data_IF_151808505221
#
_entry.id   IF_151808505221
#
_cell.length_a   1.000
_cell.length_b   1.000
_cell.length_c   1.000
_cell.angle_alpha   90.00
_cell.angle_beta   90.00
_cell.angle_gamma   90.00
#
_symmetry.space_group_name_H-M   'P 1'
#
loop_
_entity.id
_entity.type
_entity.pdbx_description
1 polymer ?
#
# COMPACT_ATOMS: atom_id res chain seq x y z
N UNK A 1 62.54 23.79 -1.53
CA UNK A 1 61.63 23.10 -2.54
C UNK A 1 60.66 23.63 -2.80
N UNK A 2 60.14 24.44 -3.60
CA UNK A 2 58.66 25.02 -4.02
C UNK A 2 58.06 24.21 -4.44
N UNK A 3 56.95 23.72 -3.71
CA UNK A 3 55.95 22.87 -4.07
C UNK A 3 54.67 23.73 -5.03
N UNK A 4 54.91 22.60 -6.07
CA UNK A 4 53.86 23.18 -7.34
C UNK A 4 52.16 22.51 -7.12
N UNK A 5 51.69 23.59 -7.11
CA UNK A 5 50.14 23.44 -6.69
C UNK A 5 49.65 22.97 -8.40
N UNK A 6 49.07 22.55 -8.29
CA UNK A 6 48.20 21.93 -9.51
C UNK A 6 46.82 22.31 -9.95
N UNK A 7 46.70 23.52 -10.52
CA UNK A 7 45.34 23.97 -10.74
C UNK A 7 44.63 23.10 -11.43
N UNK A 8 43.82 22.40 -11.10
CA UNK A 8 42.25 21.17 -11.91
C UNK A 8 41.19 22.02 -12.55
N UNK A 9 41.77 22.14 -13.81
CA UNK A 9 40.64 22.69 -15.00
C UNK A 9 39.16 21.80 -14.51
N UNK A 10 38.03 22.84 -14.38
CA UNK A 10 36.55 22.08 -14.01
C UNK A 10 36.38 22.05 -15.38
N UNK A 11 35.57 21.30 -16.10
CA UNK A 11 35.29 21.11 -17.34
C UNK A 11 33.64 21.69 -17.18
N UNK A 12 33.39 22.64 -17.51
CA UNK A 12 32.23 23.67 -18.06
C UNK A 12 31.36 22.62 -19.28
N UNK A 13 30.36 21.92 -18.87
CA UNK A 13 29.29 21.06 -19.16
C UNK A 13 28.30 22.03 -20.00
N UNK A 14 28.23 21.61 -21.62
CA UNK A 14 27.34 22.36 -22.16
C UNK A 14 25.72 22.48 -21.81
N UNK A 15 26.03 24.41 -22.15
CA UNK A 15 24.74 25.10 -21.64
C UNK A 15 23.39 24.33 -22.88
N UNK A 16 22.33 23.56 -21.68
CA UNK A 16 21.24 22.99 -22.61
C UNK A 16 20.39 24.00 -22.82
N UNK A 17 20.08 24.20 -24.46
CA UNK A 17 18.97 25.36 -25.43
C UNK A 17 17.64 24.97 -24.36
N UNK A 18 17.01 25.98 -24.15
CA UNK A 18 15.83 25.99 -23.81
C UNK A 18 15.18 26.09 -24.59
N UNK A 19 14.45 25.07 -24.86
CA UNK A 19 12.87 25.11 -25.95
C UNK A 19 11.98 25.77 -25.52
N UNK A 20 11.52 26.45 -25.80
CA UNK A 20 10.53 27.93 -25.47
C UNK A 20 9.40 26.92 -26.18
N UNK A 21 8.45 26.15 -25.23
CA UNK A 21 7.24 26.05 -25.21
C UNK A 21 6.17 27.35 -25.88
N UNK A 22 5.94 27.54 -27.10
CA UNK A 22 5.16 28.31 -27.41
C UNK A 22 4.02 28.13 -26.70
N UNK A 23 3.59 29.09 -25.96
CA UNK A 23 1.86 28.96 -25.54
C UNK A 23 0.86 29.31 -26.48
N UNK A 24 0.30 28.03 -26.92
CA UNK A 24 -0.81 28.16 -27.90
C UNK A 24 -2.11 28.96 -27.14
N UNK A 25 -2.68 29.80 -27.78
CA UNK A 25 -4.06 30.10 -27.38
C UNK A 25 -5.44 29.77 -27.09
N UNK A 26 -5.78 29.90 -25.57
CA UNK A 26 -6.70 28.83 -25.17
C UNK A 26 -8.05 29.54 -25.51
N UNK A 27 -8.73 28.90 -26.63
CA UNK A 27 -9.72 28.93 -26.72
C UNK A 27 -11.03 28.97 -26.00
N UNK A 28 -11.72 29.70 -26.34
CA UNK A 28 -12.82 30.14 -24.97
C UNK A 28 -13.39 28.64 -25.46
N UNK A 29 -13.76 27.81 -23.84
CA UNK A 29 -14.83 26.81 -23.48
C UNK A 29 -16.01 27.56 -23.43
N UNK A 30 -17.05 27.42 -24.52
CA UNK A 30 -18.46 27.53 -24.35
C UNK A 30 -19.12 27.87 -23.20
N UNK A 31 -20.19 28.62 -22.70
CA UNK A 31 -20.92 28.44 -21.59
C UNK A 31 -22.23 27.64 -22.62
N UNK A 32 -21.85 25.58 -21.91
CA UNK A 32 -22.99 24.93 -22.00
C UNK A 32 -24.05 25.38 -21.10
N UNK A 33 -25.20 26.16 -21.02
CA UNK A 33 -26.13 26.03 -20.37
C UNK A 33 -26.81 24.97 -19.86
N UNK A 34 -27.14 25.21 -18.65
CA UNK A 34 -27.97 24.46 -17.88
C UNK A 34 -29.39 23.94 -18.61
N UNK A 35 -29.38 23.00 -18.57
CA UNK A 35 -30.97 21.83 -18.93
C UNK A 35 -30.87 20.82 -18.15
N UNK A 36 -30.50 20.89 -17.26
CA UNK A 36 -30.92 19.61 -15.60
C UNK A 36 -32.24 19.92 -15.35
N UNK A 37 -33.12 19.26 -16.63
CA UNK A 37 -34.65 19.61 -17.19
C UNK A 37 -35.09 17.82 -15.75
N UNK A 38 -36.11 18.50 -15.31
CA UNK A 38 -37.10 17.42 -13.84
C UNK A 38 -36.93 15.95 -15.07
N UNK A 39 -35.99 14.66 -14.63
CA UNK A 39 -36.65 13.53 -14.90
C UNK A 39 -37.61 13.02 -13.86
N UNK A 40 -38.66 13.69 -13.72
CA UNK A 40 -40.16 12.47 -12.45
C UNK A 40 -39.23 11.48 -12.51
N UNK A 41 -38.49 10.98 -11.33
CA UNK A 41 -38.64 9.50 -11.15
C UNK A 41 -40.15 9.17 -10.59
N UNK A 42 -40.81 8.29 -11.75
CA UNK A 42 -41.98 7.64 -11.34
C UNK A 42 -41.76 6.16 -10.61
N UNK A 43 -41.58 5.93 -9.16
CA UNK A 43 -41.98 5.15 -8.35
C UNK A 43 -42.23 3.74 -8.93
N UNK A 44 -41.64 2.86 -10.12
CA UNK A 44 -42.09 1.74 -10.21
C UNK A 44 -42.42 0.96 -9.08
N UNK A 45 -43.28 0.42 -8.70
CA UNK A 45 -43.88 -0.29 -7.65
C UNK A 45 -43.38 -1.78 -8.30
N UNK A 46 -42.46 -2.66 -8.20
CA UNK A 46 -42.35 -3.69 -8.61
C UNK A 46 -42.96 -4.94 -7.72
N UNK A 47 -43.42 -5.99 -8.33
CA UNK A 47 -44.42 -6.88 -7.24
C UNK A 47 -43.36 -7.75 -7.06
N UNK A 48 -43.04 -7.55 -5.81
CA UNK A 48 -42.02 -8.66 -5.28
C UNK A 48 -43.37 -10.11 -4.98
N UNK A 49 -43.25 -10.82 -5.93
CA UNK A 49 -43.44 -12.34 -5.92
C UNK A 49 -42.70 -13.12 -4.55
N UNK A 50 -43.62 -13.92 -4.13
CA UNK A 50 -43.20 -14.86 -2.66
C UNK A 50 -42.34 -16.33 -3.47
N UNK A 51 -41.18 -16.03 -3.25
CA UNK A 51 -40.16 -17.17 -3.71
C UNK A 51 -40.34 -18.17 -2.33
N UNK A 52 -41.29 -19.11 -2.74
CA UNK A 52 -41.33 -20.28 -1.97
C UNK A 52 -39.77 -20.97 -1.93
N UNK A 53 -39.70 -21.72 -0.91
CA UNK A 53 -38.36 -21.78 -0.44
C UNK A 53 -37.69 -22.94 -1.21
N UNK A 54 -36.09 -23.03 -1.13
CA UNK A 54 -34.98 -24.14 -1.23
C UNK A 54 -34.47 -24.57 -0.15
N UNK A 55 -34.68 -25.54 0.62
CA UNK A 55 -33.99 -25.34 2.08
C UNK A 55 -33.16 -26.28 1.18
N UNK A 56 -31.80 -25.20 1.30
CA UNK A 56 -30.31 -25.63 0.75
C UNK A 56 -29.80 -26.30 2.16
N UNK A 57 -29.48 -27.80 2.43
CA UNK A 57 -28.97 -28.65 3.53
C UNK A 57 -27.64 -27.91 3.85
N UNK A 58 -27.60 -27.11 5.01
CA UNK A 58 -26.18 -26.69 5.44
C UNK A 58 -25.45 -27.74 5.56
N UNK A 59 -25.28 -28.57 4.46
CA UNK A 59 -23.58 -29.50 4.42
C UNK A 59 -22.34 -28.17 5.37
N UNK A 60 -22.19 -28.62 6.18
CA UNK A 60 -21.21 -27.42 6.84
C UNK A 60 -19.91 -27.36 6.69
N UNK A 61 -19.65 -26.55 4.54
CA UNK A 61 -18.43 -26.43 5.18
C UNK A 61 -17.89 -25.78 6.15
N UNK A 62 -17.22 -26.40 6.95
CA UNK A 62 -16.20 -25.25 7.81
C UNK A 62 -15.55 -24.93 6.77
N UNK A 63 -15.66 -23.52 7.15
CA UNK A 63 -14.65 -22.38 6.46
C UNK A 63 -13.11 -22.42 6.66
N UNK A 64 -12.29 -22.93 5.81
CA UNK A 64 -10.65 -22.69 6.52
C UNK A 64 -11.03 -21.61 7.49
N UNK A 65 -10.45 -21.78 8.51
CA UNK A 65 -10.34 -20.74 9.20
C UNK A 65 -8.98 -20.50 8.48
N UNK A 66 -9.80 -18.99 8.09
CA UNK A 66 -9.09 -17.76 7.37
C UNK A 66 -7.26 -18.09 8.40
N UNK A 67 -6.25 -18.55 7.85
CA UNK A 67 -4.82 -18.61 8.36
C UNK A 67 -4.62 -16.47 8.62
N UNK A 68 -4.33 -16.16 9.84
CA UNK A 68 -3.84 -14.55 9.47
C UNK A 68 -3.49 -14.46 8.61
N UNK A 69 -4.32 -12.99 7.94
CA UNK A 69 -3.97 -12.33 6.75
C UNK A 69 -1.88 -12.04 7.56
N UNK A 70 -1.06 -11.81 6.45
CA UNK A 70 0.33 -11.46 6.55
C UNK A 70 0.71 -11.01 7.26
N UNK A 71 -0.01 -9.51 7.61
CA UNK A 71 0.07 -8.36 8.01
C UNK A 71 -0.14 -8.32 9.52
N UNK A 72 -1.38 -9.40 9.84
CA UNK A 72 -1.89 -9.93 11.26
C UNK A 72 -0.64 -10.62 11.98
N UNK A 73 -0.02 -11.17 11.28
CA UNK A 73 1.35 -12.14 11.59
C UNK A 73 2.42 -11.20 11.71
N UNK A 74 2.60 -10.16 11.13
CA UNK A 74 3.58 -8.82 11.34
C UNK A 74 3.49 -8.01 12.16
N UNK A 75 2.19 -8.22 12.91
CA UNK A 75 1.93 -7.37 13.97
C UNK A 75 1.92 -7.84 15.56
N UNK A 76 1.77 -9.11 15.49
CA UNK A 76 2.18 -9.77 16.19
C UNK A 76 3.83 -10.22 16.43
N UNK A 77 4.90 -10.10 15.74
CA UNK A 77 5.76 -9.66 16.05
C UNK A 77 6.61 -8.79 16.87
N UNK A 78 7.14 -9.68 17.95
CA UNK A 78 8.13 -8.75 19.49
C UNK A 78 8.89 -7.83 18.28
N UNK A 79 8.73 -6.70 18.56
CA UNK A 79 9.72 -5.64 18.25
C UNK A 79 10.75 -5.60 19.06
N UNK A 80 11.69 -5.28 18.06
CA UNK A 80 13.38 -5.12 18.41
C UNK A 80 13.21 -4.04 20.05
N UNK A 81 13.95 -3.95 20.71
CA UNK A 81 14.33 -2.69 21.52
C UNK A 81 14.44 -1.71 21.19
N UNK A 82 13.82 -0.38 21.29
CA UNK A 82 13.60 0.61 20.57
C UNK A 82 15.39 1.70 20.39
N UNK A 83 16.15 1.81 18.93
CA UNK A 83 17.10 2.26 19.23
C UNK A 83 17.08 3.84 19.86
N UNK A 84 17.96 4.36 20.42
CA UNK A 84 18.14 5.62 21.00
C UNK A 84 18.25 6.47 19.69
N UNK A 85 18.87 6.48 18.77
CA UNK A 85 19.26 7.10 17.27
C UNK A 85 17.96 6.16 16.51
N UNK A 86 17.07 6.48 17.01
CA UNK A 86 16.22 6.59 16.39
C UNK A 86 15.24 7.76 16.85
N UNK A 87 15.27 8.30 17.65
CA UNK A 87 14.47 9.58 18.21
C UNK A 87 15.02 10.36 17.66
N UNK A 88 14.20 11.22 16.24
CA UNK A 88 14.30 12.24 15.80
C UNK A 88 13.49 13.46 16.83
N UNK A 89 14.76 14.67 16.91
CA UNK A 89 14.71 15.89 17.27
C UNK A 89 13.34 16.19 16.52
N UNK A 90 12.07 16.43 16.61
CA UNK A 90 10.76 16.80 16.26
C UNK A 90 10.51 18.24 16.12
N UNK A 91 10.99 19.10 15.25
CA UNK A 91 11.19 20.37 15.05
C UNK A 91 9.81 21.48 15.53
N UNK A 92 9.66 21.66 16.67
CA UNK A 92 8.39 22.42 17.31
C UNK A 92 8.06 23.48 16.61
N UNK A 93 8.87 23.63 15.56
CA UNK A 93 8.74 25.02 15.26
C UNK A 93 8.16 25.52 13.46
N UNK A 94 6.66 25.95 13.79
CA UNK A 94 5.49 26.21 12.89
C UNK A 94 6.38 27.53 11.88
N UNK A 95 6.99 27.39 11.13
CA UNK A 95 7.92 27.88 10.65
C UNK A 95 7.27 28.22 9.37
N UNK A 96 5.89 29.13 9.04
CA UNK A 96 4.82 29.56 7.48
C UNK A 96 5.75 30.55 7.81
N UNK A 97 5.83 31.03 6.27
CA UNK A 97 6.31 32.43 6.21
C UNK A 97 8.36 32.39 6.19
N UNK A 98 9.03 31.74 6.26
CA UNK A 98 10.48 31.99 5.76
C UNK A 98 11.15 31.70 4.68
N UNK A 99 12.18 32.46 4.36
CA UNK A 99 12.63 32.42 3.28
C UNK A 99 13.58 31.07 2.92
N UNK A 100 13.09 30.83 1.51
CA UNK A 100 13.39 29.54 1.53
C UNK A 100 15.02 29.06 1.51
N UNK A 101 16.27 29.92 1.35
CA UNK A 101 17.63 30.06 1.54
C UNK A 101 17.59 30.00 3.11
N UNK A 102 16.91 30.47 3.79
CA UNK A 102 16.78 30.28 5.31
C UNK A 102 16.40 28.74 6.12
N UNK A 103 15.63 28.18 4.64
CA UNK A 103 15.13 27.11 5.00
C UNK A 103 15.97 25.82 4.52
N UNK A 104 16.26 25.77 3.75
CA UNK A 104 17.49 24.99 3.23
C UNK A 104 18.52 24.67 4.30
N UNK A 105 18.57 26.13 4.66
CA UNK A 105 20.21 25.71 5.87
C UNK A 105 19.24 25.09 7.44
N UNK A 106 17.94 25.45 7.47
CA UNK A 106 17.69 24.81 8.47
C UNK A 106 17.51 22.99 8.22
N UNK A 107 17.18 22.74 7.02
CA UNK A 107 16.76 21.55 6.87
C UNK A 107 18.64 20.75 6.60
N UNK A 108 19.46 21.12 6.32
CA UNK A 108 20.77 20.69 5.84
C UNK A 108 21.20 20.75 7.32
N UNK A 109 20.90 20.91 8.80
CA UNK A 109 20.93 20.50 9.91
C UNK A 109 20.26 19.58 10.38
N UNK A 110 19.51 19.38 9.82
CA UNK A 110 18.35 17.98 10.26
C UNK A 110 19.23 16.79 10.03
N UNK A 111 19.66 15.77 11.45
CA UNK A 111 20.08 14.47 11.37
C UNK A 111 19.49 13.50 10.17
N UNK A 112 20.54 13.29 9.35
CA UNK A 112 19.88 11.74 8.14
C UNK A 112 20.05 10.55 8.63
N UNK A 113 18.83 9.66 8.61
CA UNK A 113 19.09 8.27 9.59
C UNK A 113 19.79 7.41 8.78
N UNK A 114 20.63 6.55 9.37
CA UNK A 114 21.64 5.74 8.75
C UNK A 114 21.32 5.12 7.61
N UNK A 115 20.09 4.76 8.25
CA UNK A 115 19.17 4.04 6.77
C UNK A 115 18.86 4.26 5.44
N UNK A 116 19.31 5.93 5.40
CA UNK A 116 19.50 6.93 4.28
C UNK A 116 20.41 6.25 3.19
N UNK A 117 21.80 6.39 4.22
CA UNK A 117 23.19 6.56 3.51
C UNK A 117 23.31 5.80 2.04
N UNK A 118 22.40 4.35 1.92
CA UNK A 118 22.45 3.41 0.89
C UNK A 118 20.88 3.27 0.33
N UNK A 119 20.19 4.48 0.53
CA UNK A 119 19.07 4.00 0.56
C UNK A 119 18.77 3.79 -1.64
N UNK A 120 19.82 4.35 -2.20
CA UNK A 120 20.00 4.16 -3.78
C UNK A 120 20.14 2.69 -4.24
N UNK A 121 20.73 1.82 -3.49
CA UNK A 121 21.29 0.13 -3.56
C UNK A 121 19.81 -0.08 -2.70
N UNK A 122 19.32 0.16 -2.29
CA UNK A 122 17.71 -0.24 -1.22
C UNK A 122 16.95 -0.19 -2.48
N UNK A 123 16.47 0.77 -2.84
CA UNK A 123 15.53 1.19 -3.82
C UNK A 123 15.78 0.17 -4.78
N UNK A 124 17.06 -0.17 -5.81
CA UNK A 124 16.90 -0.94 -6.30
C UNK A 124 16.94 -2.96 -6.14
N UNK A 125 17.00 -2.30 -4.92
CA UNK A 125 17.26 -4.41 -4.54
C UNK A 125 15.14 -4.28 -4.18
N UNK A 126 14.50 -2.91 -4.17
CA UNK A 126 13.04 -3.00 -3.47
C UNK A 126 12.54 -2.92 -5.14
N UNK A 127 12.70 -2.21 -6.31
CA UNK A 127 12.35 -1.88 -7.64
C UNK A 127 11.31 -3.41 -8.11
N UNK A 128 11.74 -4.39 -7.84
CA UNK A 128 11.31 -5.81 -8.64
C UNK A 128 10.18 -6.12 -7.15
N UNK A 129 9.83 -5.66 -6.64
CA UNK A 129 8.83 -6.36 -5.04
C UNK A 129 7.38 -6.56 -5.16
N UNK A 130 6.63 -7.09 -5.47
CA UNK A 130 5.37 -6.96 -5.13
C UNK A 130 4.28 -5.56 -4.11
N UNK A 131 4.20 -4.83 -3.98
CA UNK A 131 3.67 -4.36 -2.81
C UNK A 131 2.55 -4.91 -2.01
N UNK A 132 1.21 -5.48 -3.34
CA UNK A 132 0.18 -6.08 -2.59
C UNK A 132 0.78 -7.56 -1.68
N UNK A 133 2.28 -8.06 -1.79
CA UNK A 133 2.30 -9.24 -1.42
C UNK A 133 2.86 -8.70 0.16
N UNK A 134 3.08 -7.54 0.49
CA UNK A 134 3.69 -7.05 1.25
C UNK A 134 2.40 -6.32 2.58
N UNK A 135 1.64 -5.55 1.73
CA UNK A 135 0.24 -4.50 2.32
C UNK A 135 -0.73 -5.48 1.77
N UNK A 136 -0.90 -6.85 1.35
CA UNK A 136 -2.64 -7.64 0.76
C UNK A 136 -2.86 -6.55 -0.34
N UNK A 137 -4.07 -7.07 -0.51
CA UNK A 137 -4.52 -6.67 -2.04
C UNK A 137 -5.62 -5.83 -1.67
N UNK A 138 -5.76 -5.65 -0.27
CA UNK A 138 -6.47 -4.57 0.07
C UNK A 138 -6.57 -4.00 1.30
N UNK A 139 -6.54 -2.75 1.27
CA UNK A 139 -6.08 -1.57 2.33
C UNK A 139 -7.85 -1.63 3.21
N UNK A 140 -7.59 -1.96 4.40
CA UNK A 140 -8.74 -2.16 5.34
C UNK A 140 -9.65 -0.59 5.79
N UNK A 141 -11.05 -0.27 5.29
CA UNK A 141 -11.64 0.87 5.42
C UNK A 141 -11.48 1.65 6.31
N UNK A 142 -11.16 2.49 6.52
CA UNK A 142 -10.75 3.90 7.89
C UNK A 142 -11.88 4.24 8.41
N UNK A 143 -12.60 3.66 9.38
CA UNK A 143 -13.73 3.93 10.02
C UNK A 143 -13.40 5.22 10.86
N UNK A 144 -13.54 6.45 10.46
CA UNK A 144 -13.63 7.65 11.18
C UNK A 144 -14.55 7.74 12.07
N UNK A 145 -15.47 7.04 12.27
CA UNK A 145 -16.36 7.15 14.32
C UNK A 145 -14.70 6.52 14.94
N UNK A 146 -14.15 5.36 14.85
CA UNK A 146 -13.25 4.74 15.70
C UNK A 146 -12.16 5.65 15.89
N UNK A 147 -11.64 6.32 14.81
CA UNK A 147 -10.14 7.20 15.03
C UNK A 147 -10.78 8.08 15.83
N UNK A 148 -11.73 8.74 15.49
CA UNK A 148 -12.12 10.26 15.76
C UNK A 148 -13.65 10.26 16.38
N UNK A 149 -13.71 9.97 17.99
CA UNK A 149 -14.53 9.26 19.00
C UNK A 149 -15.33 11.08 18.84
N UNK A 150 -16.57 10.83 19.89
CA UNK A 150 -17.33 11.76 20.04
C UNK A 150 -16.45 12.46 21.34
N UNK A 151 -16.02 11.74 22.03
CA UNK A 151 -15.21 11.97 23.21
C UNK A 151 -14.05 13.33 22.99
N UNK A 152 -12.93 12.62 21.95
CA UNK A 152 -12.46 13.64 21.39
C UNK A 152 -12.70 14.66 21.57
N UNK A 153 -13.97 15.03 20.11
CA UNK A 153 -14.42 16.25 20.05
C UNK A 153 -15.08 16.87 21.13
N UNK A 154 -15.60 16.19 22.38
CA UNK A 154 -16.15 16.84 23.30
C UNK A 154 -14.87 18.08 24.74
N UNK A 155 -14.01 17.00 24.30
CA UNK A 155 -12.65 17.26 25.39
C UNK A 155 -12.15 18.59 24.89
N UNK A 156 -12.02 19.21 23.44
CA UNK A 156 -12.04 20.30 23.22
C UNK A 156 -13.15 21.29 23.02
N UNK A 157 -14.09 20.90 23.23
CA UNK A 157 -15.01 21.63 23.26
C UNK A 157 -15.80 22.21 21.48
N UNK A 158 -15.71 21.49 20.74
CA UNK A 158 -16.02 21.14 19.42
C UNK A 158 -17.23 20.42 19.15
N UNK A 159 -17.87 20.21 17.89
CA UNK A 159 -18.58 19.22 17.39
C UNK A 159 -18.17 19.02 16.41
N UNK A 160 -18.33 17.57 15.82
CA UNK A 160 -18.21 16.97 14.66
C UNK A 160 -18.35 17.06 13.09
N UNK A 161 -17.76 17.89 12.47
CA UNK A 161 -18.32 18.37 11.10
C UNK A 161 -19.02 17.25 10.74
N UNK A 162 -20.29 17.84 10.16
CA UNK A 162 -21.31 16.76 9.07
C UNK A 162 -20.72 17.63 8.40
N UNK A 163 -20.12 16.99 7.41
CA UNK A 163 -20.42 17.59 5.78
C UNK A 163 -20.87 16.92 4.92
N UNK A 164 -21.70 16.75 4.09
CA UNK A 164 -22.07 15.60 2.77
C UNK A 164 -20.60 15.44 2.15
N UNK A 165 -20.39 14.57 2.03
CA UNK A 165 -19.19 14.07 0.93
C UNK A 165 -19.76 14.59 -0.30
N UNK A 166 -19.36 15.08 -1.24
CA UNK A 166 -19.42 15.13 -2.47
C UNK A 166 -19.31 13.92 -3.28
N UNK A 167 -18.94 13.98 -4.82
CA UNK A 167 -19.00 12.92 -5.98
C UNK A 167 -17.02 12.28 -5.69
N UNK A 168 -16.73 13.20 -5.22
CA UNK A 168 -15.54 12.68 -4.93
C UNK A 168 -14.71 11.79 -3.75
N UNK A 169 -16.28 11.46 -3.22
CA UNK A 169 -16.41 10.27 -2.21
C UNK A 169 -16.45 9.07 -2.63
N UNK A 170 -16.86 9.11 -4.45
CA UNK A 170 -17.93 7.81 -4.75
C UNK A 170 -17.34 7.25 -5.79
N UNK A 171 -16.12 6.53 -5.50
CA UNK A 171 -14.94 5.76 -6.41
C UNK A 171 -16.04 4.18 -6.96
N UNK A 172 -17.09 3.99 -6.70
CA UNK A 172 -17.79 2.69 -7.19
C UNK A 172 -17.79 2.46 -8.70
N UNK A 173 -17.66 3.48 -9.15
CA UNK A 173 -17.46 3.76 -10.79
C UNK A 173 -16.42 3.03 -11.44
N UNK A 174 -15.31 3.59 -10.78
CA UNK A 174 -13.69 3.27 -10.93
C UNK A 174 -12.41 2.12 -10.64
N UNK A 175 -12.95 0.86 -9.99
CA UNK A 175 -12.53 0.40 -9.53
C UNK A 175 -11.86 -0.63 -10.51
N UNK A 176 -10.42 -0.22 -10.40
CA UNK A 176 -9.24 -0.97 -10.95
C UNK A 176 -9.28 -2.65 -10.72
N UNK A 177 -9.54 -2.93 -12.21
CA UNK A 177 -9.41 -4.73 -12.06
C UNK A 177 -8.19 -5.27 -12.25
N UNK A 178 -8.32 -6.51 -11.60
CA UNK A 178 -7.40 -7.47 -10.80
C UNK A 178 -6.64 -7.45 -12.77
N UNK A 179 -7.02 -7.27 -13.68
CA UNK A 179 -5.99 -7.82 -15.12
C UNK A 179 -5.34 -6.17 -15.01
N UNK A 180 -5.44 -5.15 -14.63
CA UNK A 180 -5.02 -4.13 -15.03
C UNK A 180 -3.81 -3.86 -14.10
N UNK A 181 -4.30 -4.31 -12.98
CA UNK A 181 -3.14 -4.79 -11.81
C UNK A 181 -1.96 -5.55 -12.23
N UNK A 182 -2.61 -6.45 -12.77
CA UNK A 182 -1.22 -7.45 -13.09
C UNK A 182 -0.59 -7.25 -14.76
N UNK A 183 -1.15 -6.35 -15.54
CA UNK A 183 -0.71 -5.81 -16.49
C UNK A 183 0.50 -4.76 -16.19
N UNK A 184 -0.27 -3.85 -15.08
CA UNK A 184 0.88 -2.73 -14.87
C UNK A 184 1.66 -3.31 -13.77
N UNK A 185 1.99 -4.43 -12.98
CA UNK A 185 2.82 -5.17 -12.42
C UNK A 185 3.67 -5.46 -13.26
N UNK A 186 3.59 -6.16 -14.24
CA UNK A 186 4.20 -6.91 -15.57
C UNK A 186 5.08 -6.32 -15.62
N UNK A 187 4.21 -4.70 -16.12
CA UNK A 187 5.56 -3.80 -16.95
C UNK A 187 6.00 -2.73 -16.23
N UNK A 188 6.13 -3.33 -14.86
CA UNK A 188 7.13 -2.17 -13.88
C UNK A 188 8.21 -3.62 -13.49
N UNK A 189 8.07 -4.81 -13.65
CA UNK A 189 8.73 -6.00 -13.16
C UNK A 189 8.49 -6.02 -11.90
N UNK A 190 7.61 -5.71 -10.95
CA UNK A 190 7.22 -5.98 -9.78
C UNK A 190 6.40 -7.58 -9.95
N UNK A 191 7.48 -8.32 -10.27
CA UNK A 191 6.88 -10.24 -10.01
C UNK A 191 7.59 -10.62 -8.81
N UNK A 192 8.00 -10.30 -7.91
CA UNK A 192 8.58 -10.72 -6.77
C UNK A 192 7.73 -10.76 -5.79
N UNK A 193 6.97 -12.07 -5.36
CA UNK A 193 6.51 -11.58 -3.96
C UNK A 193 7.52 -11.24 -2.77
N UNK A 194 6.98 -10.64 -1.51
CA UNK A 194 7.64 -10.87 -0.35
C UNK A 194 7.60 -11.93 0.24
N UNK A 195 8.16 -12.59 -0.14
CA UNK A 195 9.04 -13.62 1.06
C UNK A 195 9.54 -13.10 2.17
N UNK A 196 8.96 -12.86 3.34
CA UNK A 196 9.96 -13.23 4.17
C UNK A 196 11.21 -13.52 4.42
N UNK A 197 11.88 -12.80 4.60
CA UNK A 197 13.64 -13.69 4.32
C UNK A 197 13.31 -14.73 5.55
N UNK A 198 12.74 -15.58 5.12
CA UNK A 198 12.89 -16.84 6.76
C UNK A 198 14.19 -17.28 6.74
N UNK A 199 14.86 -17.55 6.01
CA UNK A 199 16.78 -17.72 5.96
C UNK A 199 17.22 -16.68 6.91
N UNK A 200 17.07 -15.35 6.81
CA UNK A 200 17.19 -14.37 7.57
C UNK A 200 17.03 -14.00 9.26
N UNK A 201 15.66 -14.24 9.09
CA UNK A 201 15.10 -14.47 10.38
C UNK A 201 16.04 -14.93 11.84
N UNK A 202 16.13 -14.52 12.34
CA UNK A 202 16.84 -15.29 13.87
C UNK A 202 16.23 -16.48 14.36
N UNK A 203 16.95 -17.84 14.15
CA UNK A 203 16.54 -19.14 14.39
C UNK A 203 15.42 -19.66 15.53
N UNK A 204 15.47 -18.27 16.49
CA UNK A 204 14.58 -18.63 17.60
C UNK A 204 12.62 -17.80 17.23
N UNK A 205 12.72 -17.39 15.87
CA UNK A 205 11.51 -17.24 15.31
C UNK A 205 10.99 -17.91 14.14
N UNK A 206 11.72 -19.25 13.52
CA UNK A 206 11.77 -19.97 12.64
C UNK A 206 10.52 -21.22 13.13
N UNK A 207 10.34 -21.46 14.23
CA UNK A 207 9.61 -22.86 14.75
C UNK A 207 8.20 -22.26 14.44
N UNK A 208 7.98 -21.09 14.23
CA UNK A 208 6.70 -20.64 14.33
C UNK A 208 5.85 -20.73 12.90
N UNK A 209 6.29 -20.04 11.67
CA UNK A 209 5.89 -20.34 10.33
C UNK A 209 5.87 -21.80 9.11
N UNK A 210 7.04 -22.59 10.53
CA UNK A 210 7.07 -23.72 9.51
C UNK A 210 6.23 -24.90 9.80
N UNK A 211 5.20 -24.98 10.86
CA UNK A 211 4.15 -25.27 10.88
C UNK A 211 2.57 -25.10 10.32
N UNK A 212 2.78 -23.85 9.45
CA UNK A 212 1.90 -23.24 8.10
C UNK A 212 1.73 -24.11 6.82
N UNK A 213 3.52 -24.04 6.29
CA UNK A 213 3.31 -24.84 5.23
C UNK A 213 3.23 -26.41 4.78
N UNK A 214 3.83 -26.64 6.16
CA UNK A 214 3.03 -28.03 6.36
C UNK A 214 1.80 -28.19 6.28
N UNK A 215 0.23 -27.37 5.92
CA UNK A 215 -0.48 -27.73 6.12
C UNK A 215 -0.92 -28.32 4.88
N UNK A 216 -0.08 -28.64 3.88
CA UNK A 216 -0.31 -29.44 2.37
C UNK A 216 -0.64 -30.90 2.92
N UNK A 217 -1.71 -31.43 2.63
CA UNK A 217 -2.74 -32.67 2.52
C UNK A 217 -1.66 -33.64 2.12
N UNK A 218 -1.46 -34.34 2.93
CA UNK A 218 -0.48 -35.42 2.69
C UNK A 218 -0.93 -36.37 1.36
N UNK A 219 0.16 -35.91 0.29
CA UNK A 219 0.18 -36.51 -1.27
C UNK A 219 -0.72 -38.27 -0.49
N UNK A 220 -1.33 -38.97 -1.50
CA UNK A 220 -2.30 -39.92 -1.54
C UNK A 220 -0.79 -41.38 -1.66
N UNK A 221 -0.55 -41.51 -0.93
CA UNK A 221 0.38 -42.62 -0.69
C UNK A 221 -0.09 -43.23 -1.93
N UNK A 222 0.50 -43.77 -2.97
CA UNK A 222 0.22 -44.85 -3.84
C UNK A 222 -0.17 -46.24 -3.45
N UNK A 223 -1.49 -46.61 -3.24
CA UNK A 223 -2.00 -47.75 -3.03
C UNK A 223 -1.01 -49.21 -3.30
N UNK A 224 -0.57 -49.64 -2.50
CA UNK A 224 0.51 -50.57 -2.77
C UNK A 224 0.08 -52.32 -3.11
N UNK A 225 -0.03 -51.97 -4.32
CA UNK A 225 -0.98 -53.19 -5.37
C UNK A 225 -0.35 -54.68 -4.41
N UNK A 226 -0.87 -55.38 -3.91
CA UNK A 226 -0.70 -56.55 -3.20
C UNK A 226 -0.30 -57.52 -4.35
N UNK A 227 0.92 -58.27 -4.38
CA UNK A 227 1.65 -58.95 -5.81
C UNK A 227 0.48 -60.32 -4.47
N UNK A 228 -0.33 -60.80 -5.68
CA UNK A 228 -0.75 -62.27 -4.96
C UNK A 228 0.63 -63.10 -5.82
N UNK A 229 1.19 -63.81 -4.30
CA UNK A 229 2.17 -64.86 -4.34
C UNK A 229 0.89 -65.99 -5.49
N UNK A 230 1.13 -66.64 -6.25
CA UNK A 230 1.43 -67.99 -6.89
C UNK A 230 1.90 -69.11 -5.92
N UNK A 231 0.95 -69.91 -5.39
CA UNK A 231 1.61 -71.30 -4.70
C UNK A 231 1.24 -72.43 -5.60
N UNK A 232 2.20 -73.52 -5.40
CA UNK A 232 1.89 -74.36 -6.23
C UNK A 232 1.51 -75.93 -6.25
#
# INVERSE_FOLDING_TARGET
>A
MPMMQAAAEVPTGPEGSATELAGGPLKDLGNVSANCAELLFSPRKLPLSPTKGFGNPQKGCRSPTKGLEQWQVLRNLPLSPANPEDNYELSDQDCSEGDEAAEAQRRSKKHVPRWCENYLEVLQKQAGMDPDTIFGGRVPFAELNEIFTDDLYASVGKSRPKRARGSSGNWAKDPLRFDECSAYKRKLGQTKGWMADLENMPLANQGFLAGLAAGGRPLPTPARSGAAASSE
#
